data_IF_241108248207
#
_entry.id   IF_241108248207
#
_cell.length_a   1.000
_cell.length_b   1.000
_cell.length_c   1.000
_cell.angle_alpha   90.00
_cell.angle_beta   90.00
_cell.angle_gamma   90.00
#
_symmetry.space_group_name_H-M   'P 1'
#
loop_
_entity.id
_entity.type
_entity.pdbx_description
1 polymer ?
#
# COMPACT_ATOMS: atom_id res chain seq x y z
N UNK A 1 -18.87 6.79 15.69
CA UNK A 1 -17.93 5.74 16.00
C UNK A 1 -17.12 6.06 17.86
N UNK A 2 -17.10 5.04 17.94
CA UNK A 2 -15.80 4.38 19.25
C UNK A 2 -14.47 4.84 19.03
N UNK A 3 -13.39 5.23 19.53
CA UNK A 3 -12.61 5.63 19.38
C UNK A 3 -11.44 4.32 18.69
N UNK A 4 -11.82 2.96 18.98
CA UNK A 4 -11.66 1.79 18.18
C UNK A 4 -11.85 1.70 16.86
N UNK A 5 -12.83 1.99 16.74
CA UNK A 5 -13.74 2.38 15.43
C UNK A 5 -13.06 3.42 14.04
N UNK A 6 -13.02 4.39 14.87
CA UNK A 6 -12.02 5.06 14.17
C UNK A 6 -10.56 4.92 13.70
N UNK A 7 -9.73 3.98 14.62
CA UNK A 7 -8.94 3.58 14.70
C UNK A 7 -8.83 2.48 13.35
N UNK A 8 -9.84 1.47 13.40
CA UNK A 8 -10.21 0.43 12.31
C UNK A 8 -10.13 1.13 10.73
N UNK A 9 -11.38 2.45 11.39
CA UNK A 9 -11.48 2.95 9.91
C UNK A 9 -10.03 3.99 8.87
N UNK A 10 -9.25 4.29 10.22
CA UNK A 10 -7.97 4.69 9.86
C UNK A 10 -7.14 3.55 8.64
N UNK A 11 -6.97 2.53 9.60
CA UNK A 11 -6.06 1.18 8.92
C UNK A 11 -6.49 0.93 7.36
N UNK A 12 -7.69 1.24 7.61
CA UNK A 12 -7.72 0.72 5.93
C UNK A 12 -7.11 0.63 4.61
N UNK A 13 -6.56 1.75 5.09
CA UNK A 13 -5.58 2.63 3.76
C UNK A 13 -3.86 1.44 4.24
N UNK A 14 -3.48 1.31 5.17
CA UNK A 14 -2.58 0.91 5.40
C UNK A 14 -2.62 -0.75 4.98
N UNK A 15 -3.70 -1.48 5.71
CA UNK A 15 -3.92 -2.84 5.15
C UNK A 15 -3.93 -3.13 3.12
N UNK A 16 -4.58 -2.16 3.04
CA UNK A 16 -4.69 -2.14 1.39
C UNK A 16 -3.85 -2.09 0.78
N UNK A 17 -2.40 -1.18 1.37
CA UNK A 17 -1.12 -0.85 0.79
C UNK A 17 -0.37 -2.14 1.19
N UNK A 18 -0.17 -2.62 2.22
CA UNK A 18 -0.12 -4.18 2.38
C UNK A 18 -0.30 -4.80 1.26
N UNK A 19 -1.60 -5.13 0.93
CA UNK A 19 -2.03 -6.18 0.24
C UNK A 19 -1.55 -5.90 -1.32
N UNK A 20 -1.29 -4.51 -1.93
CA UNK A 20 -0.47 -4.11 -2.95
C UNK A 20 0.49 -3.83 -2.70
N UNK A 21 1.35 -4.25 -1.58
CA UNK A 21 3.19 -4.25 -1.88
C UNK A 21 3.07 -6.18 -2.35
N UNK A 22 2.40 -6.97 -1.49
CA UNK A 22 2.19 -8.51 -2.04
C UNK A 22 1.70 -8.62 -3.31
N UNK A 23 1.06 -7.89 -3.93
CA UNK A 23 1.01 -7.58 -5.58
C UNK A 23 1.75 -7.51 -6.21
N UNK A 24 2.16 -6.21 -6.49
CA UNK A 24 3.29 -6.13 -6.77
C UNK A 24 4.60 -7.17 -6.78
N UNK A 25 4.69 -7.60 -5.86
CA UNK A 25 5.94 -9.14 -5.35
C UNK A 25 5.48 -10.09 -6.58
N UNK A 26 4.43 -10.38 -6.43
CA UNK A 26 4.04 -11.02 -7.19
C UNK A 26 3.85 -11.20 -9.07
N UNK A 27 3.77 -9.76 -8.91
CA UNK A 27 3.73 -9.17 -10.48
C UNK A 27 5.46 -9.18 -10.59
N UNK A 28 6.22 -8.57 -10.02
CA UNK A 28 8.02 -8.61 -10.39
C UNK A 28 7.70 -9.87 -10.58
N UNK A 29 7.92 -11.10 -9.34
CA UNK A 29 8.16 -12.62 -10.25
C UNK A 29 7.90 -12.36 -11.66
N UNK A 30 6.67 -12.60 -11.58
CA UNK A 30 6.09 -13.12 -13.09
C UNK A 30 6.76 -12.65 -13.78
N UNK A 31 6.89 -11.01 -13.55
CA UNK A 31 7.40 -10.76 -15.23
C UNK A 31 8.93 -10.95 -15.19
N UNK A 32 9.89 -11.66 -14.10
CA UNK A 32 11.01 -12.45 -14.23
C UNK A 32 10.89 -13.48 -14.95
N UNK A 33 9.88 -14.46 -14.42
CA UNK A 33 9.85 -15.74 -15.11
C UNK A 33 9.43 -15.51 -16.51
N UNK A 34 8.63 -14.21 -16.90
CA UNK A 34 8.42 -14.39 -18.51
C UNK A 34 9.62 -14.00 -18.99
N UNK A 35 10.56 -12.71 -18.15
CA UNK A 35 12.07 -12.44 -19.47
C UNK A 35 12.75 -13.77 -19.60
N UNK A 36 12.97 -14.38 -17.89
CA UNK A 36 13.68 -15.81 -18.27
C UNK A 36 13.56 -16.69 -18.90
N UNK A 37 12.14 -16.90 -19.30
CA UNK A 37 11.93 -18.13 -20.31
C UNK A 37 12.20 -16.90 -22.00
N UNK A 38 11.90 -15.83 -22.33
CA UNK A 38 12.12 -15.19 -23.10
C UNK A 38 13.93 -14.98 -23.52
N UNK A 39 14.46 -14.93 -22.94
CA UNK A 39 16.18 -15.38 -22.67
C UNK A 39 16.16 -16.41 -23.19
N UNK A 40 15.76 -17.80 -22.45
CA UNK A 40 15.82 -19.19 -22.71
C UNK A 40 15.74 -19.44 -24.47
N UNK A 41 14.41 -18.73 -24.58
CA UNK A 41 14.15 -19.31 -26.13
C UNK A 41 15.29 -18.46 -27.57
N UNK A 42 15.85 -17.28 -26.70
CA UNK A 42 16.64 -16.59 -27.50
C UNK A 42 18.02 -17.73 -27.46
N UNK A 43 18.19 -18.28 -26.71
CA UNK A 43 19.82 -19.22 -26.66
C UNK A 43 19.78 -19.98 -27.49
N UNK A 44 17.98 -21.11 -27.59
CA UNK A 44 17.89 -22.46 -27.85
C UNK A 44 16.60 -22.15 -28.30
N UNK A 45 16.93 -21.97 -29.91
CA UNK A 45 15.74 -21.87 -30.87
C UNK A 45 15.19 -23.28 -31.07
N UNK A 46 13.72 -23.33 -30.36
CA UNK A 46 13.38 -24.51 -31.60
C UNK A 46 12.74 -25.41 -30.29
N UNK A 47 11.19 -25.40 -29.95
CA UNK A 47 10.49 -26.18 -29.39
C UNK A 47 9.12 -25.80 -28.78
N UNK A 48 8.44 -26.32 -29.36
CA UNK A 48 6.51 -26.23 -29.42
C UNK A 48 6.48 -26.11 -27.62
N UNK A 49 7.01 -26.87 -26.15
CA UNK A 49 7.23 -26.76 -25.16
C UNK A 49 7.37 -25.04 -25.11
N UNK A 50 8.47 -24.79 -24.85
CA UNK A 50 8.86 -23.09 -24.81
C UNK A 50 7.74 -22.16 -25.44
N UNK A 51 7.07 -22.59 -26.43
CA UNK A 51 6.08 -21.71 -26.65
C UNK A 51 4.77 -21.94 -26.05
N UNK A 52 4.74 -22.82 -25.25
CA UNK A 52 3.49 -22.72 -24.46
C UNK A 52 3.56 -22.35 -22.78
N UNK A 53 5.15 -22.59 -22.43
CA UNK A 53 5.80 -22.15 -21.04
C UNK A 53 5.64 -20.65 -21.41
N UNK A 54 6.38 -20.19 -22.74
CA UNK A 54 6.40 -18.70 -22.71
C UNK A 54 4.47 -18.29 -22.59
N UNK A 55 3.56 -18.44 -23.60
CA UNK A 55 2.24 -18.12 -23.53
C UNK A 55 1.67 -18.49 -21.73
N UNK A 56 1.76 -19.20 -20.89
CA UNK A 56 1.43 -19.60 -19.61
C UNK A 56 1.75 -18.44 -18.97
N UNK A 57 3.16 -18.08 -19.11
CA UNK A 57 4.23 -17.10 -18.13
C UNK A 57 3.34 -15.67 -18.78
N UNK A 58 3.21 -15.25 -20.17
CA UNK A 58 2.22 -14.50 -20.07
C UNK A 58 1.04 -13.91 -19.61
N UNK A 59 0.15 -15.03 -19.26
CA UNK A 59 -1.26 -15.31 -18.82
C UNK A 59 -1.01 -15.17 -17.52
N UNK A 60 -0.22 -15.09 -16.57
CA UNK A 60 0.32 -15.22 -14.93
C UNK A 60 0.80 -13.63 -15.14
N UNK A 61 1.55 -13.10 -15.59
CA UNK A 61 1.88 -11.70 -15.66
C UNK A 61 0.52 -10.61 -15.65
N UNK A 62 0.02 -11.29 -17.11
CA UNK A 62 -1.35 -10.50 -16.83
C UNK A 62 -2.08 -10.31 -16.07
N UNK A 63 -2.70 -11.70 -15.54
CA UNK A 63 -3.53 -12.06 -14.51
C UNK A 63 -3.00 -10.77 -13.21
N UNK A 64 -1.79 -11.30 -12.90
CA UNK A 64 -0.85 -10.21 -11.71
C UNK A 64 -0.91 -9.02 -11.70
N UNK A 65 -0.88 -8.10 -13.40
CA UNK A 65 -0.92 -6.68 -13.37
C UNK A 65 -2.39 -6.49 -13.21
N UNK A 66 -3.48 -6.80 -13.64
CA UNK A 66 -4.45 -6.82 -13.62
C UNK A 66 -4.99 -6.42 -11.85
N UNK A 67 -4.65 -7.72 -11.04
CA UNK A 67 -4.65 -7.71 -9.30
C UNK A 67 -3.66 -6.58 -8.87
N UNK A 68 -2.72 -6.07 -9.31
CA UNK A 68 -1.96 -5.24 -8.47
C UNK A 68 -2.31 -4.30 -9.35
N UNK A 69 -2.99 -3.75 -10.35
CA UNK A 69 -3.63 -2.14 -10.66
C UNK A 69 -5.09 -2.33 -10.37
N UNK A 70 -5.93 -3.61 -10.15
CA UNK A 70 -7.14 -3.53 -9.45
C UNK A 70 -6.89 -2.87 -7.63
N UNK A 71 -5.61 -3.03 -7.18
CA UNK A 71 -5.86 -3.28 -5.61
C UNK A 71 -5.02 -1.42 -5.68
N UNK A 72 -4.56 -1.13 -6.95
CA UNK A 72 -3.70 0.34 -6.48
C UNK A 72 -4.97 1.28 -6.49
N UNK A 73 -5.78 0.99 -7.69
CA UNK A 73 -7.11 1.66 -7.32
C UNK A 73 -8.13 1.92 -6.11
N UNK A 74 -7.68 0.67 -5.04
CA UNK A 74 -8.54 0.72 -4.34
C UNK A 74 -7.43 1.34 -3.00
N UNK A 75 -6.26 1.24 -2.94
CA UNK A 75 -5.40 2.56 -2.22
C UNK A 75 -5.70 3.97 -2.30
N UNK A 76 -5.79 3.95 -3.68
CA UNK A 76 -5.80 5.61 -4.65
C UNK A 76 -7.14 6.06 -3.94
N UNK A 77 -8.20 5.19 -3.62
CA UNK A 77 -9.97 5.89 -3.39
C UNK A 77 -9.67 5.82 -1.87
N UNK A 78 -9.07 4.89 -0.81
CA UNK A 78 -8.91 4.94 0.47
C UNK A 78 -8.12 6.18 0.63
N UNK A 79 -7.01 6.74 0.29
CA UNK A 79 -6.33 7.69 0.51
C UNK A 79 -6.97 8.81 0.33
N UNK A 80 -7.55 8.83 -0.47
CA UNK A 80 -8.45 10.54 -0.93
C UNK A 80 -9.23 10.69 0.02
N UNK A 81 -10.21 9.29 0.48
CA UNK A 81 -10.94 9.49 1.68
C UNK A 81 -10.87 9.45 2.80
N UNK A 82 -9.71 9.09 2.89
CA UNK A 82 -9.39 9.13 4.46
C UNK A 82 -8.55 10.40 4.43
N UNK A 83 -7.80 11.27 3.79
CA UNK A 83 -7.18 12.22 3.26
C UNK A 83 -8.17 13.30 3.92
N UNK A 84 -9.90 13.53 3.17
CA UNK A 84 -10.57 14.14 2.81
C UNK A 84 -11.49 14.15 4.51
N UNK A 85 -11.07 13.58 5.02
CA UNK A 85 -11.84 12.86 6.11
C UNK A 85 -10.69 13.88 7.52
N UNK A 86 -9.37 13.77 7.26
CA UNK A 86 -8.22 14.71 8.35
C UNK A 86 -8.17 15.99 8.45
N UNK A 87 -8.17 16.92 6.83
CA UNK A 87 -8.70 18.24 6.78
C UNK A 87 -9.41 18.65 7.60
N UNK A 88 -10.26 18.26 8.72
CA UNK A 88 -11.49 18.82 9.83
C UNK A 88 -10.63 19.09 10.81
N UNK A 89 -9.21 18.60 11.05
CA UNK A 89 -8.16 18.66 12.17
C UNK A 89 -7.24 19.68 12.23
N UNK A 90 -6.75 20.34 13.34
CA UNK A 90 -5.89 21.26 13.11
C UNK A 90 -4.61 20.56 12.47
N UNK A 91 -3.74 21.78 12.28
CA UNK A 91 -2.30 21.47 11.21
C UNK A 91 -1.66 20.04 12.18
N UNK A 92 -1.06 20.04 13.44
CA UNK A 92 -0.51 19.34 14.26
C UNK A 92 -1.13 17.94 14.19
N UNK A 93 -2.37 17.84 14.65
CA UNK A 93 -3.09 16.44 14.39
C UNK A 93 -3.08 16.04 12.75
N UNK A 94 -3.62 16.74 12.24
CA UNK A 94 -3.37 16.33 10.82
C UNK A 94 -2.24 15.99 10.02
N UNK A 95 -0.78 16.41 10.11
CA UNK A 95 0.27 15.78 10.18
C UNK A 95 0.57 14.77 10.92
N UNK A 96 0.23 14.59 12.00
CA UNK A 96 0.17 13.39 12.85
C UNK A 96 -0.24 11.79 12.31
N UNK A 97 -1.57 12.23 11.88
CA UNK A 97 -2.50 10.92 11.77
C UNK A 97 -2.30 10.85 10.27
N UNK A 98 -1.83 11.57 9.21
CA UNK A 98 -1.45 11.61 7.45
C UNK A 98 0.35 10.62 7.40
N UNK A 99 1.04 11.42 8.97
CA UNK A 99 2.24 10.40 8.63
C UNK A 99 2.02 9.20 8.75
N UNK A 100 1.01 8.81 9.57
CA UNK A 100 1.00 7.26 10.50
C UNK A 100 0.54 6.66 8.89
N UNK A 101 -1.05 6.96 9.11
CA UNK A 101 -2.36 6.92 8.52
C UNK A 101 -1.64 6.71 7.22
N UNK A 102 -1.48 7.26 6.30
CA UNK A 102 -1.46 7.47 4.85
C UNK A 102 0.30 7.22 4.11
N UNK A 103 1.04 8.03 4.86
CA UNK A 103 2.71 7.69 5.11
C UNK A 103 3.20 6.54 5.24
N UNK A 104 2.34 5.57 5.81
CA UNK A 104 2.78 4.28 6.33
C UNK A 104 4.32 4.54 7.37
N UNK A 105 4.37 5.37 8.60
CA UNK A 105 5.51 5.99 9.17
C UNK A 105 5.16 5.04 10.27
N UNK A 106 6.51 4.63 11.22
CA UNK A 106 6.49 4.45 12.19
C UNK A 106 6.28 5.59 13.26
N UNK A 107 5.59 5.09 14.64
CA UNK A 107 5.14 6.58 15.35
C UNK A 107 6.75 7.03 16.11
N UNK A 108 7.57 6.71 16.22
CA UNK A 108 9.27 7.04 16.45
C UNK A 108 9.18 7.99 15.07
N UNK A 109 9.12 7.63 14.06
CA UNK A 109 9.63 8.21 12.94
C UNK A 109 8.67 9.98 12.85
N UNK A 110 7.16 9.54 12.89
CA UNK A 110 6.48 10.33 13.35
C UNK A 110 6.83 11.19 14.60
N UNK A 111 7.30 11.26 15.66
CA UNK A 111 8.09 11.98 16.52
C UNK A 111 9.13 12.89 16.17
N UNK A 112 10.14 12.03 15.67
CA UNK A 112 11.03 13.07 14.88
C UNK A 112 11.30 13.94 13.97
N UNK A 113 10.35 13.62 13.03
CA UNK A 113 9.81 14.52 12.18
C UNK A 113 9.40 15.86 12.72
N UNK A 114 8.30 15.31 13.88
CA UNK A 114 7.93 16.69 14.18
C UNK A 114 8.05 17.30 15.44
N UNK A 115 9.22 16.61 15.98
CA UNK A 115 10.34 16.99 16.36
C UNK A 115 9.34 17.13 18.06
N UNK A 116 8.53 15.66 18.21
CA UNK A 116 7.94 15.59 19.52
C UNK A 116 8.64 14.25 20.26
N UNK A 117 8.06 14.13 22.01
CA UNK A 117 8.77 13.37 22.77
C UNK A 117 8.00 11.96 22.18
N UNK A 118 7.99 10.56 22.77
CA UNK A 118 7.48 9.55 22.59
C UNK A 118 5.93 10.03 22.93
N UNK A 119 6.36 10.06 24.21
CA UNK A 119 4.86 10.31 24.89
C UNK A 119 4.03 12.19 24.59
N UNK A 120 4.51 12.73 24.21
CA UNK A 120 3.95 13.48 23.45
C UNK A 120 3.06 13.34 22.00
N UNK A 121 4.27 12.45 20.90
CA UNK A 121 3.33 11.84 19.89
C UNK A 121 1.83 11.30 20.21
N UNK A 122 2.34 10.47 21.35
CA UNK A 122 0.99 9.30 21.73
C UNK A 122 -0.17 10.20 22.21
N UNK A 123 -0.10 11.38 23.05
CA UNK A 123 -1.02 12.66 23.30
C UNK A 123 -1.68 12.84 22.69
N UNK A 124 -0.76 13.76 20.95
CA UNK A 124 -1.49 14.26 19.66
C UNK A 124 -2.19 13.43 19.41
N UNK A 125 -1.78 12.09 19.01
CA UNK A 125 -2.83 11.05 18.16
C UNK A 125 -3.85 10.72 19.36
N UNK A 126 -4.04 10.35 20.36
CA UNK A 126 -5.10 10.52 20.91
C UNK A 126 -6.16 11.59 20.67
N UNK A 127 -5.79 12.83 21.27
CA UNK A 127 -6.13 13.78 20.89
C UNK A 127 -7.40 14.04 19.66
N UNK A 128 -6.19 13.77 18.80
CA UNK A 128 -6.34 13.46 17.05
C UNK A 128 -7.58 12.58 16.81
N UNK A 129 -7.65 11.51 17.34
CA UNK A 129 -9.07 10.51 16.70
C UNK A 129 -9.38 11.16 17.94
N UNK A 130 -9.55 11.08 18.91
CA UNK A 130 -10.98 11.93 19.50
C UNK A 130 -11.88 13.09 19.25
N UNK A 131 -10.86 14.19 18.20
CA UNK A 131 -11.45 15.16 17.83
C UNK A 131 -11.92 15.13 15.92
N UNK A 132 -11.69 13.26 15.47
CA UNK A 132 -12.07 13.07 14.21
C UNK A 132 -13.49 12.67 14.35
N UNK A 133 -13.91 13.66 13.16
CA UNK A 133 -15.63 13.04 13.20
C UNK A 133 -16.00 12.63 11.83
N UNK A 134 -16.65 11.23 11.78
CA UNK A 134 -16.78 9.92 11.27
C UNK A 134 -17.83 9.69 10.97
#
# INVERSE_FOLDING_TARGET
MTYEEKINWLFRYREAERLYQRLSYRLAEAQEATRHITQNLSAAPGGSKDGQSLARAVERQEEAERRAYAQLAVCDALFAEIDAALVQLDSAEYCALRKYYLNCLKWEQVAAEMNFTSRGIFALRRRAIEHLKL
#
